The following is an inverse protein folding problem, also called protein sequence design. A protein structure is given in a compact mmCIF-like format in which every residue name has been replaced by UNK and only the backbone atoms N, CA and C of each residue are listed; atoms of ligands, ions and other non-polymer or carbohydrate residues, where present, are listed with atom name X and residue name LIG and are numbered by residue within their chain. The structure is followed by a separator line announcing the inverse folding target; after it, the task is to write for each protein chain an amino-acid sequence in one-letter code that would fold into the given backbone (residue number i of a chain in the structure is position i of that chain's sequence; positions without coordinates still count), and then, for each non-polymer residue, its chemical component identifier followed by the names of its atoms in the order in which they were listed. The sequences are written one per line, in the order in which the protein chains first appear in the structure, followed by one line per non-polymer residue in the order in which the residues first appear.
data_IF_296934255998
#
_entry.id   IF_296934255998
#
_cell.length_a   1.000
_cell.length_b   1.000
_cell.length_c   1.000
_cell.angle_alpha   90.00
_cell.angle_beta   90.00
_cell.angle_gamma   90.00
#
_symmetry.space_group_name_H-M   'P 1'
#
loop_
_entity.id
_entity.type
_entity.pdbx_description
1 polymer ?
#
# COMPACT_ATOMS: atom_id res chain seq x y z
N UNK A 1 4.42 8.78 0.54
CA UNK A 1 3.40 7.56 1.26
C UNK A 1 3.67 7.28 2.74
N UNK A 2 4.50 7.71 3.18
CA UNK A 2 5.04 8.48 4.66
C UNK A 2 3.86 9.33 5.14
N UNK A 3 3.63 10.31 4.69
CA UNK A 3 2.73 11.07 5.02
C UNK A 3 1.55 10.88 5.07
N UNK A 4 1.06 9.65 3.94
CA UNK A 4 -0.61 9.21 3.98
C UNK A 4 -0.74 8.63 4.87
N UNK A 5 0.16 7.76 5.26
CA UNK A 5 0.30 6.73 6.24
C UNK A 5 0.26 7.20 8.14
N UNK A 6 1.04 8.45 7.89
CA UNK A 6 1.18 9.41 9.04
C UNK A 6 -0.52 9.87 9.36
N UNK A 7 -0.76 10.24 8.37
CA UNK A 7 -2.32 11.33 8.29
C UNK A 7 -3.42 10.07 8.53
N UNK A 8 -3.54 8.71 8.49
CA UNK A 8 -4.47 8.25 8.06
C UNK A 8 -4.33 7.22 9.92
N UNK A 9 -3.23 6.99 10.26
CA UNK A 9 -3.06 6.59 11.39
C UNK A 9 -3.48 7.49 13.06
N UNK A 10 -3.18 8.77 12.22
CA UNK A 10 -4.00 10.34 13.12
C UNK A 10 -5.21 10.29 12.75
N UNK A 11 -5.85 10.13 11.69
CA UNK A 11 -7.50 9.97 11.33
C UNK A 11 -8.24 8.61 12.29
N UNK A 12 -7.41 7.64 12.53
CA UNK A 12 -7.83 6.23 13.24
C UNK A 12 -7.70 6.79 14.52
N UNK A 13 -6.76 7.62 15.08
CA UNK A 13 -7.14 7.85 17.03
C UNK A 13 -5.67 7.87 17.68
N UNK A 14 -4.53 7.30 16.97
CA UNK A 14 -3.34 7.47 17.06
C UNK A 14 -2.68 8.63 17.87
N UNK A 15 -2.05 8.55 19.11
CA UNK A 15 -1.66 10.02 19.83
C UNK A 15 -0.48 10.25 19.12
N UNK A 16 -0.58 11.95 18.49
CA UNK A 16 0.13 12.15 17.59
C UNK A 16 1.83 12.21 19.02
N UNK A 17 1.63 12.32 20.37
CA UNK A 17 3.02 12.27 20.45
C UNK A 17 3.90 11.19 20.41
N UNK A 18 3.24 9.92 19.98
CA UNK A 18 3.39 8.78 19.59
C UNK A 18 4.24 8.37 18.33
N UNK A 19 4.33 9.69 17.79
CA UNK A 19 4.55 9.51 16.24
C UNK A 19 5.81 10.56 16.00
N UNK A 20 6.59 10.02 15.26
CA UNK A 20 7.41 11.17 15.21
C UNK A 20 8.11 11.75 13.47
N UNK A 21 8.12 12.07 12.48
CA UNK A 21 7.79 12.53 11.17
C UNK A 21 9.24 13.15 11.34
N UNK A 22 10.36 12.42 9.95
CA UNK A 22 11.76 12.92 10.19
C UNK A 22 11.49 13.11 8.26
N UNK A 23 11.58 14.91 7.43
CA UNK A 23 12.03 14.42 5.91
C UNK A 23 12.65 15.64 6.21
N UNK A 24 13.50 16.11 5.02
CA UNK A 24 14.52 17.18 4.61
C UNK A 24 13.62 18.37 4.41
N UNK A 25 12.51 18.21 3.99
CA UNK A 25 11.47 19.01 2.91
C UNK A 25 10.38 19.19 4.13
N UNK A 26 10.79 20.51 4.86
CA UNK A 26 9.88 21.32 5.62
C UNK A 26 8.12 21.38 5.36
N UNK A 27 7.69 21.46 4.21
CA UNK A 27 6.78 21.89 3.79
C UNK A 27 5.68 20.51 3.85
N UNK A 28 6.74 19.54 3.60
CA UNK A 28 5.65 18.31 4.16
C UNK A 28 5.31 18.07 5.31
N UNK A 29 6.30 18.60 6.61
CA UNK A 29 5.76 18.21 7.72
C UNK A 29 4.90 18.99 8.67
N UNK A 30 4.96 19.96 7.86
CA UNK A 30 3.90 21.09 8.94
C UNK A 30 2.86 21.39 9.05
N UNK A 31 1.80 20.40 7.86
CA UNK A 31 0.63 19.51 8.47
C UNK A 31 0.34 18.77 9.26
N UNK A 32 1.80 18.10 9.58
CA UNK A 32 1.64 17.14 10.42
C UNK A 32 1.92 17.44 11.73
N UNK A 33 3.19 18.36 12.05
CA UNK A 33 3.23 19.39 13.05
C UNK A 33 2.50 20.25 13.72
N UNK A 34 1.52 20.43 12.60
CA UNK A 34 -0.21 20.94 13.18
C UNK A 34 -0.98 20.62 13.58
N UNK A 35 -1.08 19.03 13.67
CA UNK A 35 -1.21 17.82 14.31
C UNK A 35 -0.62 17.35 15.69
N UNK A 36 0.12 18.10 16.36
CA UNK A 36 1.04 17.64 17.07
C UNK A 36 2.06 16.81 17.17
N UNK A 37 2.19 15.82 15.80
CA UNK A 37 3.46 15.38 15.64
C UNK A 37 5.01 15.90 15.75
N UNK A 38 5.42 14.97 16.54
CA UNK A 38 7.03 15.14 16.31
C UNK A 38 7.76 15.69 15.60
N UNK A 39 8.17 16.30 14.93
CA UNK A 39 9.10 16.63 13.44
C UNK A 39 9.95 16.91 13.32
N UNK A 40 11.28 17.16 12.18
CA UNK A 40 12.22 17.62 12.26
C UNK A 40 12.71 16.83 11.01
N UNK A 41 14.32 17.82 10.86
CA UNK A 41 15.27 16.73 9.91
C UNK A 41 16.10 16.23 10.02
N UNK A 42 17.01 15.87 11.41
CA UNK A 42 17.58 14.57 11.85
C UNK A 42 16.85 13.44 12.01
N UNK A 43 17.87 12.69 11.45
CA UNK A 43 17.58 10.99 11.63
C UNK A 43 17.50 10.44 13.18
N UNK A 44 18.50 11.00 14.12
CA UNK A 44 18.18 10.72 15.13
C UNK A 44 16.90 10.75 15.49
N UNK A 45 16.21 11.69 15.82
CA UNK A 45 14.81 11.60 16.19
C UNK A 45 13.67 10.74 15.23
N UNK A 46 14.01 10.33 14.27
CA UNK A 46 13.49 8.96 14.12
C UNK A 46 13.45 7.75 14.80
N UNK A 47 14.60 7.63 15.70
CA UNK A 47 15.64 6.56 16.66
C UNK A 47 14.78 6.61 18.23
N UNK A 48 14.88 7.81 18.34
CA UNK A 48 14.76 8.30 20.00
C UNK A 48 13.28 7.77 20.62
N UNK A 49 13.45 7.51 21.63
CA UNK A 49 12.74 6.53 22.34
C UNK A 49 11.29 5.99 21.15
N UNK A 50 12.35 5.28 20.16
CA UNK A 50 10.89 4.81 19.75
C UNK A 50 10.78 3.08 19.55
N UNK A 51 9.90 2.58 19.47
CA UNK A 51 10.03 0.56 19.13
C UNK A 51 9.81 0.11 18.04
N UNK A 52 9.29 1.75 16.31
CA UNK A 52 9.21 1.17 15.20
C UNK A 52 9.58 2.30 14.20
N UNK A 53 10.56 1.94 13.63
CA UNK A 53 11.16 2.85 12.72
C UNK A 53 10.67 2.37 11.29
N UNK A 54 9.82 3.64 10.80
CA UNK A 54 9.35 3.14 9.59
C UNK A 54 9.78 4.20 8.13
N UNK A 55 10.58 3.19 7.10
CA UNK A 55 11.59 3.98 6.44
C UNK A 55 10.73 4.17 4.94
N UNK A 56 10.31 5.42 4.68
CA UNK A 56 9.44 5.50 3.74
C UNK A 56 9.64 6.04 2.46
N UNK A 57 11.33 6.05 1.91
CA UNK A 57 12.14 7.14 1.10
C UNK A 57 11.98 6.12 -0.44
N UNK A 58 12.13 6.95 -1.48
CA UNK A 58 12.91 6.76 -2.18
C UNK A 58 13.46 5.44 -2.63
N UNK A 59 13.94 4.27 -3.18
CA UNK A 59 15.06 3.21 -3.08
C UNK A 59 15.69 3.86 -3.38
N UNK A 60 15.91 4.89 -4.10
CA UNK A 60 17.18 5.14 -4.65
C UNK A 60 17.80 6.05 -3.71
N UNK A 61 17.48 6.42 -2.92
CA UNK A 61 18.32 6.77 -1.40
C UNK A 61 18.31 5.97 -0.57
N UNK A 62 17.74 5.19 -0.50
CA UNK A 62 17.64 3.78 0.66
C UNK A 62 19.13 3.94 1.22
N UNK A 63 20.16 3.35 0.56
CA UNK A 63 21.52 3.13 0.79
C UNK A 63 22.22 4.53 1.88
N UNK A 64 21.59 6.03 1.41
CA UNK A 64 21.82 7.24 2.03
C UNK A 64 21.30 7.29 3.21
N UNK A 65 20.02 6.93 3.40
CA UNK A 65 19.55 7.13 4.79
C UNK A 65 19.86 6.11 5.56
N UNK A 66 20.05 4.24 4.55
CA UNK A 66 20.25 3.47 5.87
C UNK A 66 21.57 3.93 6.59
N UNK A 67 22.38 3.99 5.79
CA UNK A 67 24.14 4.20 6.52
C UNK A 67 24.19 5.29 7.86
N UNK A 68 22.60 6.54 6.83
CA UNK A 68 22.94 8.00 8.04
C UNK A 68 22.08 7.15 9.64
N UNK A 69 21.37 6.48 9.06
CA UNK A 69 20.45 6.07 10.26
C UNK A 69 20.94 4.81 11.10
N UNK A 70 21.82 3.94 10.98
CA UNK A 70 22.41 2.66 11.45
C UNK A 70 23.12 3.34 12.30
N UNK A 71 23.97 4.09 12.93
CA UNK A 71 24.80 4.98 14.04
C UNK A 71 23.13 4.80 15.00
N UNK A 72 22.21 5.37 14.95
CA UNK A 72 21.28 5.65 15.66
C UNK A 72 20.37 5.12 16.13
N UNK A 73 20.36 3.41 15.90
CA UNK A 73 19.60 2.25 16.13
C UNK A 73 19.96 1.55 17.12
N UNK A 74 19.03 1.63 18.09
CA UNK A 74 19.61 0.41 19.23
C UNK A 74 18.91 -1.21 18.26
N UNK A 75 19.56 -2.01 18.43
CA UNK A 75 19.59 -3.67 18.42
C UNK A 75 18.21 -4.06 18.43
N UNK A 76 17.41 -3.53 19.48
CA UNK A 76 15.89 -3.85 19.56
C UNK A 76 14.68 -3.20 18.90
N UNK A 77 14.83 -2.58 18.24
CA UNK A 77 14.16 -1.44 17.45
C UNK A 77 13.67 -1.99 16.34
N UNK A 78 12.51 -2.29 15.74
CA UNK A 78 12.21 -2.83 14.75
C UNK A 78 11.97 -1.98 13.32
N UNK A 79 12.57 -2.36 12.73
CA UNK A 79 12.81 -1.21 11.05
C UNK A 79 11.23 -2.05 10.17
N UNK A 80 10.19 -1.06 9.84
CA UNK A 80 9.63 -1.12 9.24
C UNK A 80 9.58 -0.38 7.50
N UNK A 81 10.11 -1.34 6.35
CA UNK A 81 9.88 -0.47 5.16
C UNK A 81 8.95 -0.81 4.14
N UNK A 82 8.43 -0.03 3.62
CA UNK A 82 7.66 0.57 2.98
C UNK A 82 8.00 0.85 1.33
N UNK A 83 9.27 0.58 1.21
CA UNK A 83 10.47 0.87 0.08
C UNK A 83 9.80 -0.50 -0.89
N UNK A 84 9.44 -0.20 -2.38
CA UNK A 84 9.26 -1.41 -3.35
C UNK A 84 10.29 -1.43 -3.52
N UNK A 85 10.65 -2.95 -3.88
CA UNK A 85 12.09 -3.40 -4.74
C UNK A 85 12.97 -3.65 -3.71
N UNK A 86 13.28 -3.13 -2.28
CA UNK A 86 14.44 -3.65 -1.51
C UNK A 86 14.19 -4.59 -0.30
N UNK A 87 14.81 -5.61 -0.31
CA UNK A 87 14.66 -6.70 0.75
C UNK A 87 14.57 -6.55 1.32
N UNK A 88 14.27 -7.21 2.63
CA UNK A 88 14.55 -7.18 4.16
C UNK A 88 15.79 -7.55 4.19
N UNK A 89 16.67 -8.81 4.08
CA UNK A 89 17.75 -9.05 3.63
C UNK A 89 18.94 -7.98 3.39
N UNK A 90 18.43 -7.02 2.47
CA UNK A 90 19.53 -5.96 2.11
C UNK A 90 19.20 -4.96 3.08
N UNK A 91 18.39 -5.06 3.22
CA UNK A 91 18.27 -3.75 4.75
C UNK A 91 19.06 -3.92 6.05
N UNK A 92 19.01 -5.11 6.59
CA UNK A 92 19.47 -5.61 7.22
C UNK A 92 20.84 -5.59 7.06
N UNK A 93 21.71 -6.32 6.24
CA UNK A 93 23.20 -6.29 5.94
C UNK A 93 23.38 -4.06 5.84
N UNK A 94 22.73 -3.44 5.53
CA UNK A 94 22.95 -1.99 5.71
C UNK A 94 23.07 -1.14 6.90
N UNK A 95 22.14 -2.12 7.86
CA UNK A 95 22.24 -1.37 9.09
C UNK A 95 22.85 -2.11 9.91
N UNK A 96 23.05 -3.32 9.89
CA UNK A 96 23.78 -4.52 11.06
C UNK A 96 23.27 -5.35 10.76
N UNK A 97 23.60 -6.72 10.92
CA UNK A 97 23.08 -8.10 10.54
C UNK A 97 21.91 -8.81 11.34
N UNK A 98 21.97 -8.43 12.43
CA UNK A 98 20.93 -8.59 13.23
C UNK A 98 19.51 -8.05 13.40
N UNK A 99 19.65 -6.87 13.03
CA UNK A 99 18.46 -5.83 12.96
C UNK A 99 17.36 -6.83 12.37
N UNK A 100 16.01 -6.47 12.85
CA UNK A 100 14.62 -7.31 12.77
C UNK A 100 14.15 -5.96 12.00
N UNK A 101 13.72 -6.60 11.02
CA UNK A 101 13.08 -5.85 9.38
C UNK A 101 11.69 -6.54 8.81
N UNK A 102 10.77 -5.53 8.92
CA UNK A 102 9.58 -6.42 8.29
C UNK A 102 9.46 -5.00 7.32
N UNK A 103 9.18 -6.23 5.97
CA UNK A 103 8.64 -5.19 4.88
C UNK A 103 7.51 -5.60 4.29
N UNK A 104 6.62 -3.96 4.35
CA UNK A 104 5.38 -3.85 4.02
C UNK A 104 5.06 -3.02 2.71
N UNK A 105 3.89 -3.35 2.00
CA UNK A 105 3.56 -3.21 0.64
C UNK A 105 2.16 -2.34 0.82
N UNK A 106 2.28 -0.85 1.91
CA UNK A 106 0.74 -0.73 1.64
C UNK A 106 0.26 0.28 0.14
N UNK A 107 -0.32 0.78 0.42
CA UNK A 107 -1.06 1.81 -0.86
C UNK A 107 -1.79 3.02 -0.55
N UNK A 108 -2.04 4.05 -1.17
CA UNK A 108 -2.16 5.33 -1.05
C UNK A 108 -3.43 5.47 -0.22
N UNK A 109 -4.43 4.36 -0.58
CA UNK A 109 -5.69 4.45 0.19
C UNK A 109 -6.01 4.58 1.65
N UNK A 110 -4.37 4.22 2.09
CA UNK A 110 -4.43 3.85 3.84
C UNK A 110 -4.77 5.75 4.34
N UNK A 111 -4.97 6.53 3.60
CA UNK A 111 -5.04 7.88 4.15
C UNK A 111 -6.68 8.22 4.49
N UNK A 112 -7.44 7.05 3.80
CA UNK A 112 -8.87 7.04 3.84
C UNK A 112 -9.38 6.01 5.00
N UNK A 113 -8.26 5.37 5.70
CA UNK A 113 -8.22 3.88 6.06
C UNK A 113 -9.02 2.91 5.60
N UNK A 114 -8.58 3.14 4.03
CA UNK A 114 -9.04 2.24 3.44
C UNK A 114 -8.14 1.15 2.46
N UNK A 115 -7.04 0.87 2.99
CA UNK A 115 -5.94 0.82 2.81
C UNK A 115 -5.91 -1.00 2.67
N UNK A 116 -4.96 -1.49 1.30
CA UNK A 116 -5.09 -3.05 1.41
C UNK A 116 -3.33 -2.86 1.52
N UNK A 117 -2.84 -3.79 2.77
CA UNK A 117 -1.21 -3.92 2.96
C UNK A 117 -1.13 -5.01 3.10
N UNK A 118 -0.05 -5.47 2.39
CA UNK A 118 1.05 -6.71 2.64
C UNK A 118 1.79 -6.31 3.42
N UNK A 119 2.52 -7.50 4.57
CA UNK A 119 3.39 -7.49 5.52
C UNK A 119 3.97 -8.62 5.30
N UNK A 120 5.49 -8.63 5.03
CA UNK A 120 6.25 -9.96 5.36
C UNK A 120 7.58 -9.51 6.12
N UNK A 121 8.06 -11.05 6.83
CA UNK A 121 8.27 -10.82 7.98
C UNK A 121 9.94 -11.16 7.14
N UNK A 122 11.13 -10.63 8.00
CA UNK A 122 12.44 -10.67 7.71
C UNK A 122 13.21 -11.53 8.63
N UNK A 123 14.08 -12.15 8.38
CA UNK A 123 15.46 -13.54 8.80
C UNK A 123 15.00 -13.13 10.84
N UNK A 124 15.27 -11.94 11.45
CA UNK A 124 15.23 -11.67 12.69
C UNK A 124 14.30 -10.99 13.50
N UNK A 125 13.17 -11.15 12.92
CA UNK A 125 11.69 -10.61 12.71
C UNK A 125 10.87 -11.77 14.07
N UNK A 126 10.06 -11.79 15.34
CA UNK A 126 10.13 -12.47 16.24
C UNK A 126 8.02 -12.62 15.75
N UNK A 127 7.27 -12.98 16.18
CA UNK A 127 5.90 -13.67 15.55
C UNK A 127 5.14 -11.85 16.10
N UNK A 128 5.57 -11.64 17.42
CA UNK A 128 4.93 -10.56 18.06
C UNK A 128 5.49 -9.15 17.18
N UNK A 129 6.53 -9.18 16.49
CA UNK A 129 6.48 -7.80 16.10
C UNK A 129 6.22 -7.55 14.44
N UNK A 130 5.73 -9.11 14.26
CA UNK A 130 5.06 -9.15 12.61
C UNK A 130 3.63 -8.96 13.32
N UNK A 131 3.35 -9.31 14.06
CA UNK A 131 1.70 -8.91 14.67
C UNK A 131 1.73 -7.73 14.76
N UNK A 132 2.44 -7.20 15.55
CA UNK A 132 2.61 -5.39 16.07
C UNK A 132 2.24 -4.84 14.42
N UNK A 133 2.92 -5.21 13.76
CA UNK A 133 3.07 -4.41 12.11
C UNK A 133 1.82 -4.39 11.17
N UNK A 134 1.19 -5.83 11.94
CA UNK A 134 -0.24 -5.88 11.18
C UNK A 134 -1.38 -5.74 11.96
N UNK A 135 -1.66 -5.29 12.96
CA UNK A 135 -2.52 -4.38 14.04
C UNK A 135 -1.72 -2.78 13.66
N UNK A 136 -0.83 -2.54 13.43
CA UNK A 136 -0.45 -1.19 13.00
C UNK A 136 -1.24 -0.33 11.81
N UNK A 137 -0.88 -1.54 10.95
CA UNK A 137 -1.44 -1.10 9.45
C UNK A 137 -3.03 -1.31 9.33
N UNK A 138 -3.73 -2.41 10.26
CA UNK A 138 -4.68 -3.01 10.16
C UNK A 138 -5.74 -1.25 10.74
N UNK A 139 -4.85 -0.67 11.58
CA UNK A 139 -5.73 1.00 11.89
C UNK A 139 -6.03 1.70 10.54
N UNK A 140 -5.34 1.80 9.61
CA UNK A 140 -5.44 2.28 7.92
C UNK A 140 -6.31 1.32 6.85
N UNK A 141 -6.97 0.36 7.18
CA UNK A 141 -7.32 -0.98 6.41
C UNK A 141 -7.43 -2.20 6.67
N UNK A 142 -7.12 -2.97 5.54
CA UNK A 142 -6.46 -4.23 5.41
C UNK A 142 -5.44 -4.51 5.71
N UNK A 143 -4.20 -5.54 6.45
CA UNK A 143 -3.22 -6.29 6.85
C UNK A 143 -3.48 -7.60 6.52
N UNK A 144 -2.59 -8.21 5.44
CA UNK A 144 -2.37 -9.78 5.75
C UNK A 144 -1.30 -10.07 5.53
N UNK A 145 -0.32 -10.82 5.85
CA UNK A 145 0.85 -11.65 5.81
C UNK A 145 1.30 -12.60 4.68
N UNK A 146 2.49 -12.40 4.32
CA UNK A 146 2.66 -13.09 3.15
C UNK A 146 4.49 -12.88 3.11
N UNK A 147 4.32 -13.99 2.41
CA UNK A 147 5.84 -14.21 2.00
C UNK A 147 6.54 -13.07 1.52
N UNK A 148 7.85 -12.96 1.75
CA UNK A 148 8.18 -11.58 0.77
C UNK A 148 8.37 -11.55 -0.55
N UNK A 149 8.44 -12.82 -1.23
CA UNK A 149 8.48 -13.15 -2.49
C UNK A 149 7.36 -12.80 -2.87
N UNK A 150 6.23 -13.23 -2.62
CA UNK A 150 4.84 -12.75 -3.03
C UNK A 150 4.71 -10.65 -3.42
N UNK A 151 5.47 -9.41 -2.39
CA UNK A 151 5.21 -8.83 -2.58
C UNK A 151 5.27 -7.83 -3.74
N UNK A 152 5.69 -8.69 -5.02
CA UNK A 152 5.90 -7.66 -6.35
C UNK A 152 4.60 -7.98 -6.69
N UNK A 153 3.83 -9.30 -6.58
CA UNK A 153 2.58 -9.29 -6.92
C UNK A 153 1.14 -8.74 -6.50
N UNK A 154 1.66 -8.24 -4.75
CA UNK A 154 1.25 -7.27 -4.40
C UNK A 154 0.90 -6.12 -4.91
N UNK A 155 2.40 -5.81 -5.42
CA UNK A 155 2.54 -4.46 -5.98
C UNK A 155 1.62 -4.18 -7.01
N UNK A 156 1.53 -5.52 -8.15
CA UNK A 156 1.04 -5.53 -9.27
C UNK A 156 -0.70 -5.40 -8.79
N UNK A 157 -0.53 -5.92 -8.01
CA UNK A 157 -2.65 -6.09 -7.98
C UNK A 157 -3.10 -5.25 -6.79
N UNK A 158 -2.57 -4.74 -5.74
CA UNK A 158 -2.87 -3.64 -4.74
C UNK A 158 -2.31 -2.02 -4.49
N UNK A 159 -0.96 -2.35 -4.68
CA UNK A 159 -0.72 -1.08 -5.43
C UNK A 159 -1.08 -0.48 -6.01
N UNK A 160 -0.84 -0.69 -7.28
CA UNK A 160 -0.81 -0.47 -8.75
C UNK A 160 -2.63 -0.78 -8.60
N UNK A 161 -3.08 -1.12 -8.25
CA UNK A 161 -4.77 -1.63 -8.10
C UNK A 161 -5.60 -0.49 -8.21
N UNK A 162 -5.63 0.62 -7.38
CA UNK A 162 -6.12 1.93 -7.70
C UNK A 162 -6.50 2.52 -8.84
N UNK A 163 -5.11 2.37 -9.78
CA UNK A 163 -5.53 2.86 -10.92
C UNK A 163 -6.32 2.52 -11.54
N UNK A 164 -5.87 0.61 -11.32
CA UNK A 164 -7.55 0.25 -12.47
C UNK A 164 -8.47 0.85 -12.24
N UNK A 165 -9.01 0.45 -10.44
CA UNK A 165 -10.00 0.90 -10.33
C UNK A 165 -10.85 2.40 -10.79
N UNK A 166 -9.87 3.55 -10.75
CA UNK A 166 -10.00 4.78 -11.10
C UNK A 166 -11.01 4.77 -12.45
N UNK A 167 -9.93 3.91 -13.62
CA UNK A 167 -10.48 4.07 -14.87
C UNK A 167 -11.55 3.07 -15.28
N UNK A 168 -12.25 2.11 -14.54
CA UNK A 168 -13.00 1.50 -14.19
C UNK A 168 -14.14 2.71 -14.00
N UNK A 169 -14.43 3.43 -13.03
CA UNK A 169 -15.01 4.39 -12.42
C UNK A 169 -15.51 5.20 -13.29
N UNK A 170 -14.30 6.14 -14.27
CA UNK A 170 -14.17 6.75 -15.71
C UNK A 170 -15.16 5.99 -16.63
N UNK A 171 -14.75 4.71 -17.35
CA UNK A 171 -15.21 4.54 -18.05
C UNK A 171 -16.88 4.13 -17.57
N UNK A 172 -17.19 3.39 -16.60
CA UNK A 172 -18.91 3.47 -15.90
C UNK A 172 -19.78 4.87 -16.04
N UNK A 173 -18.84 5.83 -15.53
CA UNK A 173 -19.56 7.02 -15.57
C UNK A 173 -19.89 7.84 -17.05
N UNK A 174 -18.64 7.29 -17.70
CA UNK A 174 -18.98 7.53 -19.30
C UNK A 174 -20.31 7.03 -19.98
N UNK A 175 -20.31 6.08 -19.44
CA UNK A 175 -21.38 4.94 -19.93
C UNK A 175 -22.71 5.70 -19.06
N UNK A 176 -23.51 6.12 -18.31
CA UNK A 176 -23.99 6.48 -17.71
C UNK A 176 -24.57 7.78 -18.44
N UNK A 177 -23.27 8.40 -19.06
CA UNK A 177 -23.14 10.05 -19.25
C UNK A 177 -23.94 9.54 -20.98
N UNK A 178 -23.68 8.59 -21.53
CA UNK A 178 -23.59 7.87 -23.22
C UNK A 178 -25.07 7.35 -22.79
N UNK A 179 -25.55 7.25 -21.55
CA UNK A 179 -27.03 6.85 -21.14
C UNK A 179 -27.93 7.86 -20.99
N UNK A 180 -27.66 9.59 -21.23
CA UNK A 180 -28.66 10.62 -20.87
C UNK A 180 -28.35 10.85 -19.13
N UNK A 181 -27.42 10.21 -18.55
CA UNK A 181 -26.85 11.10 -16.95
C UNK A 181 -26.57 11.86 -16.92
N UNK A 182 -26.64 12.68 -16.19
CA UNK A 182 -25.25 14.16 -16.01
C UNK A 182 -24.24 13.65 -15.10
N UNK A 183 -22.83 13.81 -15.84
CA UNK A 183 -21.73 13.91 -16.03
C UNK A 183 -21.52 13.18 -14.36
N UNK A 184 -21.77 14.54 -13.04
CA UNK A 184 -21.54 14.67 -11.91
C UNK A 184 -22.60 13.23 -10.75
N UNK A 185 -23.45 13.33 -11.56
CA UNK A 185 -24.34 11.93 -11.13
C UNK A 185 -23.88 11.08 -11.85
N UNK A 186 -23.52 10.80 -12.75
CA UNK A 186 -22.92 9.27 -13.43
C UNK A 186 -21.53 8.91 -12.58
N UNK A 187 -20.73 10.12 -12.37
CA UNK A 187 -19.62 9.40 -11.60
C UNK A 187 -19.96 9.45 -10.45
N UNK A 188 -20.77 9.75 -9.56
CA UNK A 188 -21.07 10.04 -8.46
C UNK A 188 -21.67 7.96 -7.95
N UNK A 189 -22.68 7.63 -8.75
CA UNK A 189 -23.10 6.43 -9.12
C UNK A 189 -22.43 5.14 -9.34
N UNK A 190 -21.38 5.71 -10.04
CA UNK A 190 -20.10 4.89 -10.12
C UNK A 190 -19.47 4.46 -9.90
N UNK A 191 -18.57 5.54 -8.91
CA UNK A 191 -17.69 5.42 -7.44
C UNK A 191 -18.50 5.14 -6.62
N UNK A 192 -19.80 5.03 -5.57
CA UNK A 192 -20.37 4.35 -4.91
C UNK A 192 -20.78 2.66 -4.93
N UNK A 193 -21.28 2.63 -6.57
CA UNK A 193 -21.47 1.92 -6.59
C UNK A 193 -20.30 0.37 -6.69
N UNK A 194 -18.75 0.59 -7.32
CA UNK A 194 -17.63 -0.14 -7.21
C UNK A 194 -17.42 0.06 -5.65
N UNK A 195 -17.21 0.88 -4.87
CA UNK A 195 -17.12 1.02 -3.20
C UNK A 195 -17.72 0.17 -2.96
N UNK A 196 -19.08 0.24 -3.10
CA UNK A 196 -20.68 -0.66 -2.70
C UNK A 196 -20.28 -2.33 -2.51
N UNK A 197 -19.86 -2.53 -3.96
CA UNK A 197 -19.19 -3.88 -4.35
C UNK A 197 -18.22 -3.94 -3.70
N UNK A 198 -17.17 -3.81 -3.69
CA UNK A 198 -15.93 -4.31 -2.85
C UNK A 198 -16.30 -4.88 -1.17
N UNK A 199 -16.70 -3.32 -0.66
CA UNK A 199 -17.14 -3.74 0.82
C UNK A 199 -18.47 -4.84 0.95
N UNK A 200 -18.89 -5.18 -0.05
CA UNK A 200 -19.90 -6.30 0.20
C UNK A 200 -18.69 -7.57 -0.15
N UNK A 201 -18.02 -8.00 -1.04
CA UNK A 201 -17.11 -8.96 -0.82
C UNK A 201 -16.16 -8.97 0.53
N UNK A 202 -15.97 -7.97 1.31
CA UNK A 202 -15.37 -8.04 2.43
C UNK A 202 -16.17 -8.56 3.49
N UNK A 203 -17.23 -7.77 3.68
CA UNK A 203 -17.99 -8.20 4.74
C UNK A 203 -18.71 -9.05 4.84
N UNK A 204 -18.96 -10.27 4.02
CA UNK A 204 -19.63 -11.23 3.79
C UNK A 204 -18.97 -12.44 3.99
N UNK A 205 -17.95 -11.95 2.67
CA UNK A 205 -16.91 -13.48 2.55
C UNK A 205 -17.35 -14.13 1.65
N UNK A 206 -18.21 -13.86 0.82
CA UNK A 206 -19.01 -14.36 -0.36
C UNK A 206 -18.28 -14.57 -1.36
N UNK A 207 -17.85 -15.62 -1.81
CA UNK A 207 -17.14 -15.51 -3.80
C UNK A 207 -18.26 -14.39 -4.78
N UNK A 208 -17.40 -13.41 -5.43
CA UNK A 208 -18.03 -12.35 -5.95
C UNK A 208 -18.29 -13.03 -6.91
N UNK A 209 -18.27 -14.16 -8.26
CA UNK A 209 -19.58 -14.87 -8.81
C UNK A 209 -20.88 -15.03 -8.22
N UNK A 210 -21.05 -15.65 -6.48
CA UNK A 210 -21.81 -15.55 -5.82
C UNK A 210 -23.23 -14.33 -5.87
N UNK A 211 -22.16 -12.94 -5.76
CA UNK A 211 -22.68 -11.93 -5.34
C UNK A 211 -23.14 -11.30 -6.77
N UNK A 212 -22.25 -11.80 -7.91
CA UNK A 212 -23.10 -11.19 -9.28
C UNK A 212 -24.32 -11.86 -9.35
N UNK A 213 -24.55 -13.19 -8.81
CA UNK A 213 -25.35 -13.76 -10.00
C UNK A 213 -26.85 -13.79 -9.04
N UNK A 214 -26.79 -12.86 -7.85
CA UNK A 214 -27.63 -12.18 -7.14
C UNK A 214 -28.04 -11.56 -7.64
N UNK A 215 -27.64 -10.48 -8.33
CA UNK A 215 -27.99 -9.12 -9.23
C UNK A 215 -28.10 -9.50 -10.68
N UNK A 216 -28.81 -11.15 -10.80
CA UNK A 216 -28.67 -11.04 -12.24
C UNK A 216 -29.89 -12.01 -12.35
N UNK A 217 -30.80 -11.29 -12.98
CA UNK A 217 -31.85 -11.77 -13.34
C UNK A 217 -32.10 -12.56 -14.68
N UNK A 218 -32.81 -13.71 -15.12
CA UNK A 218 -33.10 -13.79 -16.50
C UNK A 218 -33.73 -13.08 -17.46
N UNK A 219 -32.77 -12.77 -18.25
CA UNK A 219 -33.27 -11.77 -19.39
C UNK A 219 -33.12 -10.40 -19.19
N UNK A 220 -32.90 -10.14 -17.66
CA UNK A 220 -32.70 -8.65 -17.64
C UNK A 220 -31.24 -7.55 -17.77
N UNK A 221 -31.42 -6.68 -17.19
CA UNK A 221 -30.05 -5.65 -17.62
C UNK A 221 -29.00 -5.97 -17.42
N UNK A 222 -28.67 -6.68 -15.87
CA UNK A 222 -27.41 -7.24 -15.68
C UNK A 222 -26.40 -8.17 -16.56
N UNK A 223 -27.25 -8.92 -17.07
CA UNK A 223 -27.14 -10.15 -18.26
C UNK A 223 -26.81 -9.66 -19.03
N UNK A 224 -27.09 -9.06 -20.01
CA UNK A 224 -27.07 -7.83 -21.13
C UNK A 224 -25.69 -7.26 -20.91
N UNK A 225 -25.59 -6.41 -19.85
CA UNK A 225 -24.11 -5.79 -19.67
C UNK A 225 -23.18 -6.66 -19.36
N UNK A 226 -23.82 -7.53 -18.70
CA UNK A 226 -22.18 -8.68 -18.27
C UNK A 226 -21.34 -9.16 -19.90
N UNK A 227 -22.55 -9.84 -20.85
CA UNK A 227 -22.23 -9.88 -22.37
C UNK A 227 -21.30 -9.10 -22.81
N UNK A 228 -21.56 -7.84 -23.24
CA UNK A 228 -20.94 -6.77 -23.19
C UNK A 228 -19.57 -6.77 -22.47
N UNK A 229 -19.20 -7.12 -21.20
CA UNK A 229 -18.01 -7.24 -21.01
C UNK A 229 -17.10 -8.22 -21.31
N UNK A 230 -17.92 -8.91 -21.11
CA UNK A 230 -17.27 -10.81 -21.31
C UNK A 230 -16.67 -10.40 -22.80
N UNK A 231 -17.49 -10.20 -23.81
CA UNK A 231 -17.32 -10.00 -25.60
C UNK A 231 -16.41 -8.69 -25.59
N UNK A 232 -16.47 -7.88 -24.50
CA UNK A 232 -14.68 -6.83 -24.68
C UNK A 232 -14.13 -7.35 -23.87
N UNK A 233 -13.62 -8.37 -23.22
CA UNK A 233 -13.02 -9.46 -22.51
C UNK A 233 -12.15 -8.52 -21.24
N UNK A 234 -13.01 -7.55 -20.44
CA UNK A 234 -12.54 -7.27 -19.41
C UNK A 234 -12.04 -7.76 -18.54
N UNK A 235 -11.75 -9.03 -18.65
CA UNK A 235 -11.13 -10.26 -16.96
C UNK A 235 -10.22 -10.21 -17.53
N UNK A 236 -9.81 -10.44 -18.98
CA UNK A 236 -8.60 -11.14 -19.33
C UNK A 236 -7.28 -9.61 -19.25
N UNK A 237 -8.32 -7.92 -19.82
CA UNK A 237 -7.32 -7.17 -19.48
C UNK A 237 -7.17 -6.90 -18.22
N UNK A 238 -7.99 -7.20 -16.92
CA UNK A 238 -7.31 -7.00 -15.76
C UNK A 238 -6.32 -7.85 -15.15
N UNK A 239 -6.53 -9.04 -15.49
CA UNK A 239 -5.72 -10.26 -15.07
C UNK A 239 -3.89 -9.72 -15.94
N UNK A 240 -4.17 -8.84 -16.99
CA UNK A 240 -3.09 -8.78 -17.62
C UNK A 240 -2.36 -7.52 -17.30
N UNK A 241 -3.23 -6.88 -16.40
CA UNK A 241 -2.11 -5.96 -15.89
C UNK A 241 -1.55 -5.85 -14.89
N UNK A 242 -2.12 -6.67 -13.95
CA UNK A 242 -2.10 -6.88 -12.68
C UNK A 242 -0.45 -7.91 -13.11
N UNK A 243 -0.27 -9.60 -14.05
CA UNK A 243 0.86 -9.58 -14.57
C UNK A 243 1.52 -8.92 -14.98
N UNK A 244 1.45 -7.50 -15.74
CA UNK A 244 2.33 -7.16 -16.46
C UNK A 244 3.10 -5.85 -15.38
N UNK A 245 2.15 -5.55 -13.96
CA UNK A 245 2.31 -4.56 -13.23
C UNK A 245 3.64 -5.12 -12.26
N UNK A 246 3.15 -6.93 -11.78
CA UNK A 246 4.09 -7.40 -11.18
C UNK A 246 5.70 -7.78 -11.50
N UNK A 247 5.59 -8.14 -13.20
CA UNK A 247 6.69 -7.87 -13.96
C UNK A 247 7.71 -7.08 -13.21
N UNK A 248 7.31 -5.67 -13.76
CA UNK A 248 7.31 -5.21 -14.15
C UNK A 248 8.01 -4.53 -12.20
N UNK A 249 7.51 -4.87 -11.53
CA UNK A 249 7.83 -4.46 -10.23
C UNK A 249 9.32 -5.22 -9.83
N UNK A 250 9.28 -6.62 -10.19
CA UNK A 250 10.40 -7.53 -10.55
C UNK A 250 11.56 -6.73 -11.24
N UNK A 251 11.53 -6.53 -11.92
CA UNK A 251 12.59 -6.01 -12.56
C UNK A 251 13.18 -4.64 -12.18
N UNK A 252 12.33 -3.64 -11.52
CA UNK A 252 12.34 -2.79 -10.69
C UNK A 252 13.48 -3.01 -9.54
N UNK A 253 13.29 -4.42 -8.94
CA UNK A 253 13.68 -4.92 -8.25
C UNK A 253 14.88 -4.97 -8.24
N UNK A 254 15.40 -5.98 -9.26
CA UNK A 254 17.04 -6.80 -9.75
C UNK A 254 17.64 -5.03 -10.01
N UNK A 255 17.37 -4.00 -10.64
CA UNK A 255 18.11 -3.25 -11.28
C UNK A 255 19.09 -2.51 -10.28
N UNK A 256 18.38 -2.51 -8.79
CA UNK A 256 18.88 -1.96 -7.79
C UNK A 256 20.16 -3.02 -6.55
N UNK A 257 19.56 -3.98 -6.89
CA UNK A 257 20.75 -5.23 -6.99
C UNK A 257 21.77 -5.21 -7.51
N UNK A 258 21.77 -4.91 -8.93
CA UNK A 258 22.69 -5.06 -9.61
C UNK A 258 23.41 -3.61 -9.19
N UNK A 259 23.39 -2.35 -9.10
CA UNK A 259 23.76 -1.47 -9.05
C UNK A 259 24.81 -1.46 -7.62
N UNK A 260 24.29 -2.11 -6.52
CA UNK A 260 24.89 -2.56 -5.38
C UNK A 260 26.01 -3.13 -5.67
N UNK A 261 26.40 -3.86 -6.21
CA UNK A 261 26.90 -4.79 -6.52
C UNK A 261 27.96 -4.45 -7.19
N UNK A 262 28.07 -3.33 -7.98
CA UNK A 262 29.46 -2.72 -8.99
C UNK A 262 30.19 -2.34 -8.17
N UNK A 263 30.09 -1.53 -7.16
CA UNK A 263 30.24 -0.12 -6.47
C UNK A 263 31.79 -0.62 -5.24
N UNK A 264 31.35 -2.30 -5.07
CA UNK A 264 32.07 -2.85 -4.02
C UNK A 264 33.69 -3.25 -4.80
#
# INVERSE_FOLDING_TARGET
MGGSLLQGLLDAGVDPQRLTAVDQVADILAPLAARGVVTGSDLSLACEDRDVVIIGVKPQSAAGVLGALAPHLKADQLIVSIMAGVTTDHIAQMLGADQPVVRVMPQTLVRLQAGATAVASGRHTTPLQVSMVVDLFSRVGSSVEVSEGLLDAVTGLSGSGPAYVYTIIEALADGGVKAGLPRDTALQLAAQTVAGAGRMVLETGEHPATLRDQVTSPGGTTIAGLSELEAGRVRHALIRAVEAATQRAQELGRVDDSRDRGAS
#
